data_IF_741438796413
#
_entry.id   IF_741438796413
#
_cell.length_a   1.000
_cell.length_b   1.000
_cell.length_c   1.000
_cell.angle_alpha   90.00
_cell.angle_beta   90.00
_cell.angle_gamma   90.00
#
_symmetry.space_group_name_H-M   'P 1'
#
loop_
_entity.id
_entity.type
_entity.pdbx_description
1 polymer ?
#
# COMPACT_ATOMS: atom_id res chain seq x y z
N UNK A 1 -42.54 14.70 -54.95
CA UNK A 1 -42.78 13.74 -54.87
C UNK A 1 -41.89 12.73 -54.03
N UNK A 2 -41.89 12.17 -53.33
CA UNK A 2 -40.61 11.40 -52.58
C UNK A 2 -39.67 12.10 -51.52
N UNK A 3 -39.69 12.17 -50.22
CA UNK A 3 -39.72 11.57 -49.38
C UNK A 3 -38.81 10.57 -48.94
N UNK A 4 -38.43 10.38 -47.85
CA UNK A 4 -37.56 8.91 -47.48
C UNK A 4 -35.99 9.58 -47.00
N UNK A 5 -35.31 8.61 -45.82
CA UNK A 5 -35.39 8.92 -44.53
C UNK A 5 -33.93 9.17 -44.08
N UNK A 6 -33.76 9.18 -42.95
CA UNK A 6 -32.55 9.25 -41.76
C UNK A 6 -32.00 8.24 -42.15
N UNK A 7 -30.48 8.44 -42.23
CA UNK A 7 -29.48 7.13 -41.40
C UNK A 7 -28.70 7.99 -40.65
N UNK A 8 -28.41 7.71 -39.40
CA UNK A 8 -27.54 7.91 -37.99
C UNK A 8 -26.82 7.01 -37.87
N UNK A 9 -25.71 7.08 -37.75
CA UNK A 9 -24.39 6.00 -37.38
C UNK A 9 -23.64 7.04 -36.41
N UNK A 10 -23.93 6.71 -35.40
CA UNK A 10 -22.50 7.03 -34.17
C UNK A 10 -21.80 6.49 -34.49
N UNK A 11 -20.33 7.40 -34.41
CA UNK A 11 -19.05 6.54 -34.41
C UNK A 11 -18.43 7.00 -33.02
N UNK A 12 -18.34 5.76 -32.69
CA UNK A 12 -17.88 5.30 -31.14
C UNK A 12 -16.06 6.34 -31.28
N UNK A 13 -16.17 6.87 -30.22
CA UNK A 13 -14.84 7.51 -29.64
C UNK A 13 -14.23 6.10 -29.16
N UNK A 14 -12.96 5.44 -30.02
CA UNK A 14 -11.99 4.98 -29.44
C UNK A 14 -11.25 5.95 -28.14
N UNK A 15 -11.46 5.61 -26.87
CA UNK A 15 -10.98 6.18 -25.68
C UNK A 15 -9.74 5.03 -25.79
N UNK A 16 -8.50 5.75 -26.10
CA UNK A 16 -7.06 4.83 -25.71
C UNK A 16 -6.77 4.96 -24.57
N UNK A 17 -6.75 3.64 -23.70
CA UNK A 17 -6.22 3.11 -22.69
C UNK A 17 -5.62 4.09 -21.23
N UNK A 18 -6.80 4.54 -20.59
CA UNK A 18 -6.31 4.43 -19.42
C UNK A 18 -6.59 3.28 -18.70
N UNK A 19 -5.73 2.58 -18.03
CA UNK A 19 -5.18 1.81 -17.11
C UNK A 19 -6.08 2.10 -16.23
N UNK A 20 -7.10 1.97 -16.04
CA UNK A 20 -7.73 2.40 -14.65
C UNK A 20 -7.33 1.35 -13.97
N UNK A 21 -5.99 2.17 -12.63
CA UNK A 21 -5.57 1.44 -11.40
C UNK A 21 -7.01 1.59 -11.01
N UNK A 22 -7.28 0.10 -10.88
CA UNK A 22 -8.75 -0.14 -10.21
C UNK A 22 -8.04 0.25 -8.89
N UNK A 23 -8.55 1.15 -7.88
CA UNK A 23 -8.34 1.20 -6.52
C UNK A 23 -8.38 -0.08 -5.91
N UNK A 24 -6.82 -0.47 -5.71
CA UNK A 24 -6.96 -1.80 -4.68
C UNK A 24 -8.08 -1.19 -3.77
N UNK A 25 -9.04 -2.11 -3.26
CA UNK A 25 -10.01 -2.02 -2.64
C UNK A 25 -9.62 -2.43 -0.79
N UNK A 26 -9.35 -1.33 -0.41
CA UNK A 26 -8.85 -2.00 1.31
C UNK A 26 -9.96 -2.95 1.70
N UNK A 27 -9.73 -3.99 1.30
CA UNK A 27 -9.88 -5.19 2.29
C UNK A 27 -10.71 -5.03 3.22
N UNK A 28 -11.41 -5.23 3.96
CA UNK A 28 -12.14 -4.71 5.68
C UNK A 28 -11.41 -5.17 6.28
N UNK A 29 -10.65 -6.46 6.31
CA UNK A 29 -9.65 -6.97 7.13
C UNK A 29 -8.07 -7.20 7.20
N UNK A 30 -7.92 -5.96 6.21
CA UNK A 30 -6.85 -5.88 6.65
C UNK A 30 -6.32 -4.63 7.00
N UNK A 31 -5.38 -4.59 7.99
CA UNK A 31 -5.09 -2.86 8.65
C UNK A 31 -3.40 -2.76 8.67
N UNK A 32 -3.06 -1.98 8.97
CA UNK A 32 -1.98 -1.16 9.68
C UNK A 32 -2.04 -1.06 11.00
N UNK A 33 -1.55 -1.97 12.22
CA UNK A 33 -2.08 -1.66 13.68
C UNK A 33 -1.24 -0.42 14.22
N UNK A 34 0.06 -0.72 13.95
CA UNK A 34 1.39 0.43 14.27
C UNK A 34 2.49 0.43 13.04
N UNK A 35 3.28 1.57 13.05
CA UNK A 35 2.87 2.68 14.06
C UNK A 35 1.26 3.41 13.29
N UNK A 36 0.54 4.04 14.59
CA UNK A 36 -0.58 5.29 14.04
C UNK A 36 0.03 6.82 13.58
N UNK A 37 -1.15 7.25 12.98
CA UNK A 37 -0.62 8.82 12.54
C UNK A 37 0.07 9.52 14.03
N UNK A 38 0.69 10.03 13.59
CA UNK A 38 1.14 11.17 14.52
C UNK A 38 2.56 10.42 15.20
N UNK A 39 2.31 9.28 15.71
CA UNK A 39 3.20 8.60 16.33
C UNK A 39 4.98 8.78 16.11
N UNK A 40 5.65 9.16 17.04
CA UNK A 40 7.18 9.01 16.76
C UNK A 40 7.50 7.83 16.52
N UNK A 41 9.18 8.17 15.68
CA UNK A 41 9.48 7.17 14.34
C UNK A 41 11.03 7.62 14.85
N UNK A 42 11.52 6.55 15.59
CA UNK A 42 13.29 6.83 15.80
C UNK A 42 14.00 6.20 14.26
N UNK A 43 15.26 5.30 14.50
CA UNK A 43 16.02 5.08 14.03
C UNK A 43 15.63 3.19 13.90
N UNK A 44 14.93 2.74 14.54
CA UNK A 44 13.80 1.95 13.96
C UNK A 44 12.21 1.90 15.08
N UNK A 45 11.30 1.46 14.84
CA UNK A 45 9.79 1.97 15.24
C UNK A 45 9.56 0.03 15.19
N UNK A 46 8.52 -0.03 15.94
CA UNK A 46 7.49 -1.32 15.76
C UNK A 46 6.56 -1.09 14.54
N UNK A 47 6.16 -2.25 14.32
CA UNK A 47 5.34 -2.39 13.06
C UNK A 47 4.48 -3.44 13.20
N UNK A 48 3.08 -3.39 13.11
CA UNK A 48 2.33 -4.32 13.22
C UNK A 48 1.47 -4.11 11.85
N UNK A 49 1.30 -5.31 11.12
CA UNK A 49 0.01 -5.60 10.89
C UNK A 49 -0.77 -6.64 10.33
N UNK A 50 -2.12 -6.32 10.15
CA UNK A 50 -2.95 -7.66 10.16
C UNK A 50 -3.51 -7.80 8.71
N UNK A 51 -3.80 -8.84 8.57
CA UNK A 51 -4.89 -9.41 7.26
C UNK A 51 -5.50 -11.04 8.09
N UNK A 52 -6.49 -10.35 8.40
CA UNK A 52 -7.63 -11.55 9.01
C UNK A 52 -8.00 -12.91 7.78
N UNK A 53 -7.73 -12.57 6.22
CA UNK A 53 -8.47 -13.54 5.70
C UNK A 53 -7.43 -14.45 5.20
N UNK A 54 -6.13 -13.99 5.90
CA UNK A 54 -4.97 -15.10 5.70
C UNK A 54 -4.95 -16.31 6.12
N UNK A 55 -4.09 -17.39 5.65
CA UNK A 55 -4.18 -18.67 6.06
C UNK A 55 -2.95 -19.10 5.86
N UNK A 56 -2.32 -20.13 6.76
CA UNK A 56 -1.27 -20.60 6.73
C UNK A 56 -0.40 -20.87 5.17
N UNK A 57 -1.02 -21.16 4.29
CA UNK A 57 -1.27 -21.43 2.96
C UNK A 57 -0.63 -20.23 1.96
N UNK A 58 -1.22 -18.87 2.40
CA UNK A 58 -1.45 -17.49 1.96
C UNK A 58 0.64 -17.43 1.71
N UNK A 59 0.87 -16.80 0.66
CA UNK A 59 2.29 -16.79 0.26
C UNK A 59 2.81 -15.07 0.42
N UNK A 60 1.59 -14.56 0.56
CA UNK A 60 1.93 -12.83 0.34
C UNK A 60 3.20 -12.26 1.45
N UNK A 61 3.57 -11.43 1.38
CA UNK A 61 4.00 -10.60 1.75
C UNK A 61 4.24 -9.55 2.01
N UNK A 62 4.71 -8.33 3.11
CA UNK A 62 4.56 -6.92 3.07
C UNK A 62 5.64 -6.52 2.55
N UNK A 63 5.16 -5.18 2.00
CA UNK A 63 6.45 -4.06 1.42
C UNK A 63 6.04 -3.05 2.36
N UNK A 64 6.89 -2.05 2.87
CA UNK A 64 7.23 -0.93 3.83
C UNK A 64 7.85 -0.21 3.30
N UNK A 65 7.06 1.33 2.75
CA UNK A 65 7.79 2.42 2.04
C UNK A 65 7.68 3.97 3.43
N UNK A 66 8.97 4.76 3.50
CA UNK A 66 8.26 6.00 3.79
C UNK A 66 8.87 6.65 3.04
N UNK A 67 7.74 7.95 3.47
CA UNK A 67 7.64 8.99 1.76
C UNK A 67 7.50 10.22 2.55
N UNK A 68 7.72 11.21 2.09
CA UNK A 68 7.47 12.41 2.27
C UNK A 68 7.34 13.28 1.17
N UNK A 69 6.92 14.74 1.05
CA UNK A 69 6.87 15.19 -0.61
C UNK A 69 8.20 15.22 -1.15
N UNK A 70 9.32 15.35 -0.84
CA UNK A 70 10.41 15.09 -1.18
C UNK A 70 11.33 14.05 -1.18
N UNK A 71 11.31 12.88 -0.67
CA UNK A 71 11.91 11.79 -0.38
C UNK A 71 10.99 10.70 -0.18
N UNK A 72 11.80 9.44 -0.73
CA UNK A 72 10.58 7.90 -0.86
C UNK A 72 11.62 6.85 -1.06
N UNK A 73 11.37 6.28 -0.35
CA UNK A 73 12.35 4.85 0.35
C UNK A 73 11.83 3.54 0.74
N UNK A 74 11.88 2.48 0.07
CA UNK A 74 11.52 1.02 0.77
C UNK A 74 12.47 0.65 1.68
N UNK A 75 11.76 0.78 2.90
CA UNK A 75 12.49 0.47 4.53
C UNK A 75 12.21 -0.90 4.75
N UNK A 76 11.53 -1.85 4.49
CA UNK A 76 11.02 -2.78 4.28
C UNK A 76 10.47 -3.36 3.31
N UNK A 77 11.12 -4.90 2.79
CA UNK A 77 10.64 -5.55 1.38
C UNK A 77 11.05 -7.32 1.91
N UNK A 78 9.76 -7.65 1.34
CA UNK A 78 9.53 -9.53 1.64
C UNK A 78 9.60 -9.51 3.44
N UNK A 79 8.59 -8.72 4.11
CA UNK A 79 8.49 -8.83 5.57
C UNK A 79 7.57 -10.37 5.27
N UNK A 80 7.56 -11.36 6.05
CA UNK A 80 7.02 -12.29 6.16
C UNK A 80 5.89 -12.24 7.37
N UNK A 81 4.87 -12.83 7.15
CA UNK A 81 4.13 -12.94 7.77
C UNK A 81 3.89 -14.39 9.04
N UNK A 82 4.11 -13.95 10.22
CA UNK A 82 4.61 -15.02 11.13
C UNK A 82 3.53 -16.49 10.98
N UNK A 83 4.63 -18.01 11.22
CA UNK A 83 4.31 -18.70 11.23
C UNK A 83 3.22 -19.30 12.17
N UNK A 84 3.09 -18.59 13.47
CA UNK A 84 2.33 -19.11 14.41
C UNK A 84 0.85 -18.24 14.52
N UNK A 85 1.35 -17.42 13.71
CA UNK A 85 0.28 -16.25 13.57
C UNK A 85 0.27 -15.91 12.09
N UNK A 86 -0.56 -16.46 10.93
CA UNK A 86 -0.07 -16.52 9.60
C UNK A 86 -1.52 -15.19 9.48
N UNK A 87 -1.91 -14.33 9.78
CA UNK A 87 -3.19 -13.37 10.06
C UNK A 87 -2.27 -11.79 10.30
N UNK A 88 -0.82 -11.78 11.04
CA UNK A 88 0.02 -11.19 11.46
C UNK A 88 1.20 -11.15 11.34
N UNK A 89 1.77 -9.80 11.19
CA UNK A 89 3.35 -9.87 11.52
C UNK A 89 3.65 -8.78 12.59
N UNK A 90 4.48 -8.87 13.32
CA UNK A 90 4.68 -8.38 14.10
C UNK A 90 6.21 -7.96 14.54
N UNK A 91 6.97 -6.80 13.87
CA UNK A 91 8.21 -6.85 14.08
C UNK A 91 9.27 -5.25 13.89
N UNK A 92 9.98 -5.16 14.16
CA UNK A 92 10.77 -3.84 13.86
C UNK A 92 11.52 -3.79 12.81
N UNK A 93 11.11 -2.62 12.25
CA UNK A 93 11.91 -2.20 10.79
C UNK A 93 12.38 -0.64 11.47
N UNK A 94 13.72 -0.78 10.80
CA UNK A 94 14.86 -0.18 10.86
C UNK A 94 14.66 0.93 9.52
N UNK A 95 15.04 2.01 10.38
CA UNK A 95 14.74 3.95 9.44
C UNK A 95 16.39 4.21 8.54
N UNK A 96 16.48 4.17 7.46
CA UNK A 96 17.98 4.40 6.84
C UNK A 96 18.43 5.32 7.35
N UNK A 97 20.07 5.28 7.35
CA UNK A 97 20.40 6.90 8.32
C UNK A 97 20.40 8.20 7.27
N UNK A 98 20.09 8.25 5.70
CA UNK A 98 19.63 9.60 4.92
C UNK A 98 18.39 9.87 5.46
N UNK A 99 17.04 9.68 6.13
CA UNK A 99 16.35 10.06 6.90
C UNK A 99 16.42 11.31 7.89
N UNK A 100 16.01 12.16 7.34
CA UNK A 100 16.02 13.52 8.16
C UNK A 100 14.79 13.83 9.11
N UNK A 101 15.06 14.40 10.21
CA UNK A 101 13.88 14.95 10.79
C UNK A 101 12.56 15.54 9.71
N UNK A 102 11.43 15.25 10.56
CA UNK A 102 10.11 15.10 9.43
C UNK A 102 9.35 14.45 9.35
N UNK A 103 8.08 14.81 9.16
CA UNK A 103 6.73 14.32 8.95
C UNK A 103 7.44 13.41 7.59
N UNK A 104 6.74 11.68 7.74
CA UNK A 104 7.17 10.91 6.59
C UNK A 104 4.94 9.94 6.92
N UNK A 105 4.97 9.16 5.58
CA UNK A 105 4.16 9.03 5.88
C UNK A 105 4.28 7.24 5.23
N UNK A 106 4.05 6.29 6.20
CA UNK A 106 4.43 5.18 5.62
C UNK A 106 3.39 4.28 5.10
N UNK A 107 3.26 3.69 4.06
CA UNK A 107 3.37 3.20 3.02
C UNK A 107 3.23 1.94 2.93
N UNK A 108 2.44 1.31 3.40
CA UNK A 108 2.12 -0.61 3.58
C UNK A 108 1.63 -1.30 2.22
N UNK A 109 2.34 -2.13 1.68
CA UNK A 109 1.79 -2.81 0.32
C UNK A 109 1.73 -4.25 1.04
N UNK A 110 0.70 -5.10 1.09
CA UNK A 110 0.66 -6.37 0.68
C UNK A 110 0.70 -7.11 -1.19
N UNK A 111 1.71 -7.71 -0.91
CA UNK A 111 1.99 -8.47 -2.68
C UNK A 111 2.15 -10.12 -2.15
N UNK A 112 1.28 -10.63 -3.18
CA UNK A 112 1.08 -11.72 -3.53
C UNK A 112 1.91 -12.71 -3.94
N UNK A 113 2.50 -13.76 -3.88
CA UNK A 113 3.74 -14.53 -4.81
C UNK A 113 3.71 -14.40 -5.55
N UNK A 114 2.86 -14.10 -6.72
CA UNK A 114 3.11 -13.61 -8.26
C UNK A 114 3.32 -12.61 -8.48
N UNK A 115 3.46 -11.66 -7.63
CA UNK A 115 4.15 -9.92 -7.63
C UNK A 115 2.85 -9.15 -7.62
N UNK A 116 1.44 -9.44 -7.42
CA UNK A 116 0.44 -8.79 -7.61
C UNK A 116 0.37 -8.11 -6.01
N UNK A 117 0.05 -6.16 -6.05
CA UNK A 117 -0.55 -5.62 -4.83
C UNK A 117 -1.62 -6.24 -4.31
N UNK A 118 -2.21 -6.51 -3.29
CA UNK A 118 -3.41 -6.90 -3.04
C UNK A 118 -4.02 -6.08 -1.89
N UNK A 119 -3.09 -4.88 -1.42
CA UNK A 119 -3.48 -4.18 -0.47
C UNK A 119 -2.46 -3.25 -0.54
N UNK A 120 -2.87 -1.66 -0.53
CA UNK A 120 -2.15 -0.46 0.05
C UNK A 120 -3.06 0.19 1.25
N UNK A 121 -2.34 0.31 2.11
CA UNK A 121 -2.34 1.28 2.96
C UNK A 121 -1.52 2.56 3.57
N UNK A 122 -2.25 3.21 4.49
CA UNK A 122 -1.04 4.19 4.64
C UNK A 122 -1.29 4.80 6.08
N UNK A 123 -0.11 5.22 7.23
CA UNK A 123 -0.02 5.86 8.21
C UNK A 123 0.82 6.67 8.25
N UNK A 124 0.07 8.37 8.39
CA UNK A 124 0.46 9.39 7.88
C UNK A 124 0.99 10.15 9.08
N UNK A 125 1.97 11.19 8.84
CA UNK A 125 2.54 12.32 9.97
C UNK A 125 3.16 11.68 10.75
N UNK A 126 3.97 10.67 10.43
CA UNK A 126 4.56 9.65 11.65
C UNK A 126 6.07 11.04 11.51
N UNK A 127 6.14 11.07 13.19
CA UNK A 127 7.29 12.49 13.52
C UNK A 127 8.82 11.58 13.41
N UNK A 128 9.47 11.78 12.44
CA UNK A 128 10.71 11.47 12.64
C UNK A 128 11.34 11.76 13.67
N UNK A 129 11.76 11.79 14.61
CA UNK A 129 12.32 12.81 15.91
C UNK A 129 13.99 12.28 16.34
N UNK A 130 14.59 12.82 15.08
CA UNK A 130 16.44 12.44 15.46
C UNK A 130 16.89 12.80 16.64
N UNK A 131 17.17 12.08 18.03
CA UNK A 131 17.80 12.31 18.94
C UNK A 131 19.03 11.95 19.64
#
# INVERSE_FOLDING_TARGET
MRVSVLSLAATVFAGAGLATATPLQARGDQTIILPLSGDPIGTSFEFQFADESRTASSTSFVRATLKNSTFSAVIADDVPFEDAHPDRISTSLSVPPEFGKGFYDLVVEEIEGDGSVVFTGESTDLAYLVF
#
